data_IF_985639599379
#
_entry.id   IF_985639599379
#
_cell.length_a   1.000
_cell.length_b   1.000
_cell.length_c   1.000
_cell.angle_alpha   90.00
_cell.angle_beta   90.00
_cell.angle_gamma   90.00
#
_symmetry.space_group_name_H-M   'P 1'
#
loop_
_entity.id
_entity.type
_entity.pdbx_description
1 polymer ?
#
# COMPACT_ATOMS: atom_id res chain seq x y z
N UNK A 1 -9.68 13.23 -7.03
CA UNK A 1 -9.29 12.76 -5.44
C UNK A 1 -9.22 14.29 -4.61
N UNK A 2 -9.27 14.40 -3.70
CA UNK A 2 -9.96 15.39 -2.82
C UNK A 2 -8.33 16.53 -2.48
N UNK A 3 -7.56 16.28 -2.54
CA UNK A 3 -6.01 16.92 -1.93
C UNK A 3 -5.61 17.58 -3.52
N UNK A 4 -5.74 17.02 -5.01
CA UNK A 4 -5.39 17.74 -6.00
C UNK A 4 -6.46 18.46 -6.18
N UNK A 5 -7.85 18.40 -5.89
CA UNK A 5 -8.61 19.44 -6.11
C UNK A 5 -8.68 20.25 -5.59
N UNK A 6 -8.37 20.71 -4.44
CA UNK A 6 -8.00 21.89 -3.31
C UNK A 6 -6.76 22.06 -3.16
N UNK A 7 -5.61 22.00 -4.38
CA UNK A 7 -4.37 22.36 -4.57
C UNK A 7 -3.38 21.63 -3.07
N UNK A 8 -3.40 21.09 -2.70
CA UNK A 8 -2.70 20.20 -1.47
C UNK A 8 -1.59 19.95 -1.66
N UNK A 9 -1.38 19.65 -3.15
CA UNK A 9 0.01 19.17 -3.84
C UNK A 9 1.00 19.73 -4.35
N UNK A 10 0.32 21.13 -4.53
CA UNK A 10 1.57 21.91 -4.82
C UNK A 10 2.49 22.89 -4.43
N UNK A 11 2.63 22.70 -2.46
CA UNK A 11 3.76 22.89 -1.76
C UNK A 11 4.76 21.81 -2.17
N UNK A 12 4.66 20.28 -2.33
CA UNK A 12 5.17 19.17 -3.14
C UNK A 12 5.64 19.38 -4.09
N UNK A 13 4.84 20.01 -5.23
CA UNK A 13 5.57 20.59 -6.96
C UNK A 13 6.79 20.65 -7.13
N UNK A 14 7.09 22.25 -5.93
CA UNK A 14 8.00 22.64 -5.57
C UNK A 14 9.33 22.56 -4.84
N UNK A 15 8.80 21.29 -4.45
CA UNK A 15 10.22 20.72 -3.01
C UNK A 15 10.84 19.75 -3.86
N UNK A 16 12.30 20.18 -3.93
CA UNK A 16 13.38 18.99 -4.00
C UNK A 16 13.77 17.70 -3.31
N UNK A 17 13.18 17.90 -2.03
CA UNK A 17 13.01 16.77 -1.68
C UNK A 17 11.85 16.59 -1.48
N UNK A 18 11.06 16.18 -2.32
CA UNK A 18 9.58 15.82 -2.45
C UNK A 18 9.82 14.31 -2.85
N UNK A 19 8.81 13.26 -2.65
CA UNK A 19 8.81 11.86 -3.07
C UNK A 19 8.57 11.24 -4.03
N UNK A 20 9.11 10.54 -4.19
CA UNK A 20 8.74 10.37 -6.02
C UNK A 20 7.80 8.60 -5.91
N UNK A 21 6.55 8.82 -5.66
CA UNK A 21 5.76 7.76 -5.18
C UNK A 21 5.71 7.28 -6.39
N UNK A 22 5.40 5.79 -5.80
CA UNK A 22 5.14 4.96 -6.92
C UNK A 22 3.79 4.06 -6.77
N UNK A 23 3.23 3.03 -7.79
CA UNK A 23 2.08 2.84 -7.87
C UNK A 23 0.71 3.77 -7.41
N UNK A 24 0.36 4.83 -8.10
CA UNK A 24 -0.43 5.52 -8.13
C UNK A 24 -0.40 6.25 -6.69
N UNK A 25 0.83 6.23 -6.03
CA UNK A 25 0.85 7.53 -4.16
C UNK A 25 1.29 8.77 -5.36
N UNK A 26 0.27 9.42 -4.02
CA UNK A 26 0.87 11.16 -4.09
C UNK A 26 1.60 11.22 -2.83
N UNK A 27 2.25 12.52 -2.65
CA UNK A 27 2.95 12.96 -1.71
C UNK A 27 2.30 13.50 -0.69
N UNK A 28 2.95 13.28 0.51
CA UNK A 28 1.81 13.79 1.83
C UNK A 28 2.30 15.37 1.68
N UNK A 29 0.60 15.79 1.94
CA UNK A 29 0.63 17.25 1.61
C UNK A 29 0.94 17.58 2.94
N UNK A 30 1.29 17.43 3.74
CA UNK A 30 2.13 18.20 5.11
C UNK A 30 3.50 18.07 4.97
N UNK A 31 3.69 16.25 4.36
CA UNK A 31 5.29 15.91 4.88
C UNK A 31 5.74 15.36 3.27
N UNK A 32 5.92 16.34 2.34
CA UNK A 32 6.24 15.96 0.54
C UNK A 32 7.71 14.74 0.92
N UNK A 33 8.36 14.29 2.06
CA UNK A 33 8.99 13.52 1.61
C UNK A 33 8.47 12.05 2.26
N UNK A 34 7.79 11.48 2.25
CA UNK A 34 6.92 10.28 2.02
C UNK A 34 5.33 10.71 1.19
N UNK A 35 5.13 9.74 1.31
CA UNK A 35 3.91 9.50 0.06
C UNK A 35 2.58 8.52 0.72
N UNK A 36 1.21 9.03 0.61
CA UNK A 36 0.32 8.38 0.63
C UNK A 36 -0.04 7.03 -0.33
N UNK A 37 -0.14 6.27 -0.33
CA UNK A 37 -0.18 4.84 -0.52
C UNK A 37 -1.87 4.48 -0.88
N UNK A 38 -2.13 4.21 -1.97
CA UNK A 38 -3.45 3.23 -2.44
C UNK A 38 -3.12 1.89 -1.82
N UNK A 39 -4.38 1.43 -1.48
CA UNK A 39 -4.60 0.14 -0.67
C UNK A 39 -3.55 -1.12 -1.47
N UNK A 40 -3.12 -1.88 -0.59
CA UNK A 40 -2.42 -2.43 -1.43
C UNK A 40 -0.85 -2.23 -1.38
N UNK A 41 -0.30 -1.06 -1.36
CA UNK A 41 0.91 -0.85 -1.01
C UNK A 41 1.69 0.17 0.16
N UNK A 42 2.97 -0.16 0.65
CA UNK A 42 3.48 0.44 1.44
C UNK A 42 4.78 1.57 1.68
N UNK A 43 5.25 1.09 2.57
CA UNK A 43 6.86 2.14 2.31
C UNK A 43 6.44 3.66 2.40
N UNK A 44 7.88 4.16 2.01
CA UNK A 44 8.09 6.12 1.89
C UNK A 44 7.33 6.02 0.04
N UNK A 45 8.02 5.03 -0.82
CA UNK A 45 7.61 5.74 -1.98
C UNK A 45 6.72 4.69 -1.99
N UNK A 46 5.67 3.94 -1.85
CA UNK A 46 4.67 3.21 -1.77
C UNK A 46 5.17 1.80 -3.00
N UNK A 47 6.55 1.52 -2.43
CA UNK A 47 6.79 0.53 -3.44
C UNK A 47 7.06 -0.87 -2.55
N UNK A 48 6.55 -1.10 -1.83
CA UNK A 48 6.32 -2.10 -0.80
C UNK A 48 5.50 -2.80 -0.54
N UNK A 49 5.02 -4.12 -0.55
CA UNK A 49 3.69 -4.62 0.15
C UNK A 49 3.68 -4.20 1.88
N UNK A 50 2.25 -3.83 1.59
CA UNK A 50 1.82 -3.70 3.50
C UNK A 50 2.13 -5.06 4.03
N UNK A 51 2.69 -4.96 5.46
CA UNK A 51 2.92 -5.90 6.13
C UNK A 51 1.45 -6.41 6.52
N UNK A 52 1.45 -7.67 6.43
CA UNK A 52 -0.15 -8.18 7.35
C UNK A 52 0.69 -9.47 8.22
N UNK A 53 0.78 -9.46 9.01
CA UNK A 53 1.08 -10.68 10.36
C UNK A 53 1.11 -11.93 9.87
N UNK A 54 -0.15 -12.49 9.33
CA UNK A 54 -0.86 -13.61 8.97
C UNK A 54 -1.23 -14.07 7.84
N UNK A 55 -0.90 -13.42 6.87
CA UNK A 55 -1.15 -13.90 5.83
C UNK A 55 -0.66 -12.93 4.46
N UNK A 56 -0.48 -12.94 3.23
CA UNK A 56 0.26 -12.43 1.99
C UNK A 56 1.09 -12.71 1.30
N UNK A 57 1.95 -12.56 0.95
CA UNK A 57 3.02 -13.07 -0.13
C UNK A 57 3.65 -11.90 -1.36
N UNK A 58 4.55 -12.44 -1.73
CA UNK A 58 4.95 -11.97 -3.22
C UNK A 58 5.50 -13.19 -3.65
N UNK A 59 4.61 -13.41 -4.49
CA UNK A 59 4.20 -14.73 -5.74
C UNK A 59 5.25 -14.49 -7.12
N UNK A 60 5.77 -15.56 -7.72
CA UNK A 60 6.60 -15.36 -8.62
C UNK A 60 5.60 -15.77 -9.85
N UNK A 61 5.00 -15.32 -10.65
CA UNK A 61 4.60 -15.35 -11.60
C UNK A 61 5.09 -16.72 -12.89
N UNK A 62 4.59 -17.35 -13.34
CA UNK A 62 5.42 -18.82 -14.21
C UNK A 62 3.97 -18.76 -15.46
N UNK A 63 4.60 -19.24 -16.32
CA UNK A 63 4.00 -19.60 -17.96
C UNK A 63 2.97 -21.02 -17.69
N UNK A 64 3.36 -21.45 -16.48
CA UNK A 64 1.99 -22.70 -15.97
C UNK A 64 1.46 -21.96 -14.76
N UNK A 65 0.15 -22.97 -14.95
CA UNK A 65 -0.80 -22.62 -13.62
C UNK A 65 0.18 -23.09 -12.37
N UNK A 66 -0.49 -21.89 -11.40
CA UNK A 66 0.34 -22.26 -10.02
C UNK A 66 -0.96 -22.11 -9.00
N UNK A 67 -1.56 -23.61 -8.42
CA UNK A 67 -2.05 -23.12 -7.06
C UNK A 67 -2.13 -22.39 -5.94
N UNK A 68 -2.67 -21.24 -5.55
CA UNK A 68 -2.47 -20.78 -4.46
C UNK A 68 -3.33 -21.05 -3.14
N UNK A 69 -2.73 -21.33 -2.37
CA UNK A 69 -3.11 -22.00 -0.85
C UNK A 69 -2.59 -21.17 0.43
N UNK A 70 -3.71 -20.49 1.29
CA UNK A 70 -3.46 -19.57 2.23
C UNK A 70 -4.31 -19.64 3.08
N UNK A 71 -4.38 -19.31 4.46
CA UNK A 71 -5.19 -19.39 5.81
C UNK A 71 -5.34 -18.12 6.01
N UNK A 72 -6.61 -17.78 6.02
CA UNK A 72 -6.93 -16.39 6.19
C UNK A 72 -7.78 -16.15 7.87
N UNK A 73 -7.17 -15.75 8.31
CA UNK A 73 -7.89 -15.63 9.94
C UNK A 73 -7.63 -16.19 10.46
N UNK A 74 -7.81 -16.71 12.30
CA UNK A 74 -7.88 -17.60 13.10
C UNK A 74 -8.93 -18.00 14.03
N UNK A 75 -8.75 -19.40 14.49
CA UNK A 75 -9.73 -19.97 15.67
C UNK A 75 -9.50 -18.30 16.83
N UNK A 76 -10.80 -18.23 17.35
CA UNK A 76 -10.74 -17.59 18.67
C UNK A 76 -10.10 -15.85 18.85
N UNK A 77 -9.93 -15.56 16.99
CA UNK A 77 -9.81 -14.21 17.09
C UNK A 77 -11.36 -13.42 18.17
N UNK A 78 -11.02 -12.41 18.62
CA UNK A 78 -12.08 -11.44 18.93
C UNK A 78 -12.89 -10.49 18.17
N UNK A 79 -14.32 -10.36 18.39
CA UNK A 79 -14.75 -9.57 17.32
C UNK A 79 -13.84 -8.43 17.26
N UNK A 80 -13.71 -7.87 16.06
CA UNK A 80 -12.99 -6.61 15.82
C UNK A 80 -13.86 -5.74 14.62
N UNK A 81 -14.19 -4.52 14.95
CA UNK A 81 -15.13 -3.39 14.19
C UNK A 81 -14.54 -3.65 12.27
N UNK A 82 -13.26 -3.49 12.56
CA UNK A 82 -11.90 -3.68 10.97
C UNK A 82 -11.75 -4.88 10.51
N UNK A 83 -11.45 -5.09 9.24
CA UNK A 83 -11.02 -6.27 8.72
C UNK A 83 -9.59 -6.63 8.66
N UNK A 84 -9.09 -7.77 8.77
CA UNK A 84 -7.51 -7.84 8.58
C UNK A 84 -7.43 -8.26 7.03
N UNK A 85 -6.50 -7.34 6.83
CA UNK A 85 -6.21 -7.10 5.07
C UNK A 85 -5.24 -8.16 4.54
N UNK A 86 -4.91 -9.03 3.88
CA UNK A 86 -3.88 -9.82 3.36
C UNK A 86 -3.87 -9.07 1.62
N UNK A 87 -2.18 -8.78 1.44
CA UNK A 87 -1.90 -8.39 0.54
C UNK A 87 -1.22 -9.81 -0.41
N UNK A 88 -1.37 -9.89 -1.49
CA UNK A 88 -0.32 -10.59 -3.01
C UNK A 88 -0.26 -9.76 -3.66
N UNK A 89 1.38 -10.11 -3.98
CA UNK A 89 1.99 -9.40 -5.62
C UNK A 89 2.04 -10.58 -6.00
N UNK A 90 2.52 -9.94 -7.24
CA UNK A 90 2.62 -10.98 -8.72
C UNK A 90 3.41 -10.81 -9.41
#
# INVERSE_FOLDING_TARGET
MLNKHYGCLDKCEKDPQAAKCENGGIPHPRDCTRCLCPNGYAGTLCDKRPESPKCGATLQASTSYQDLVSEIGYERKPEEADFELCYYWI
#
